data_IF_337658951412
#
_entry.id   IF_337658951412
#
_cell.length_a   1.000
_cell.length_b   1.000
_cell.length_c   1.000
_cell.angle_alpha   90.00
_cell.angle_beta   90.00
_cell.angle_gamma   90.00
#
_symmetry.space_group_name_H-M   'P 1'
#
loop_
_entity.id
_entity.type
_entity.pdbx_description
1 polymer ?
#
# COMPACT_ATOMS: atom_id res chain seq x y z
N UNK A 1 13.08 18.16 -1.93
CA UNK A 1 11.66 18.15 -2.61
C UNK A 1 11.00 19.28 -3.47
N UNK A 2 10.34 19.99 -3.12
CA UNK A 2 9.53 21.87 -3.86
C UNK A 2 10.61 22.55 -4.73
N UNK A 3 12.04 22.37 -4.35
CA UNK A 3 13.34 22.78 -5.15
C UNK A 3 13.57 21.76 -6.67
N UNK A 4 13.83 20.19 -6.19
CA UNK A 4 13.72 19.17 -6.87
C UNK A 4 12.92 19.56 -8.05
N UNK A 5 11.51 19.99 -7.88
CA UNK A 5 10.19 19.62 -8.51
C UNK A 5 10.41 21.41 -9.45
N UNK A 6 10.84 22.07 -8.84
CA UNK A 6 10.73 23.55 -9.71
C UNK A 6 11.72 23.66 -10.87
N UNK A 7 13.13 23.08 -10.54
CA UNK A 7 14.58 23.02 -11.41
C UNK A 7 13.78 21.33 -12.57
N UNK A 8 12.77 20.31 -12.14
CA UNK A 8 12.69 19.60 -13.15
C UNK A 8 12.51 19.55 -14.55
N UNK A 9 13.96 19.05 -15.08
CA UNK A 9 14.01 19.08 -16.66
C UNK A 9 12.40 18.25 -17.16
N UNK A 10 11.61 18.80 -18.11
CA UNK A 10 10.60 18.15 -18.37
C UNK A 10 10.39 18.05 -20.20
N UNK A 11 9.94 16.75 -20.56
CA UNK A 11 9.70 16.57 -21.75
C UNK A 11 7.88 16.43 -21.75
N UNK A 12 7.37 15.67 -22.77
CA UNK A 12 6.07 14.71 -23.02
C UNK A 12 5.74 13.62 -23.54
N UNK A 13 5.27 13.20 -21.72
CA UNK A 13 5.60 11.74 -21.73
C UNK A 13 4.44 10.86 -22.50
N UNK A 14 3.61 11.49 -22.97
CA UNK A 14 2.57 11.15 -23.92
C UNK A 14 2.83 11.09 -25.73
N UNK A 15 3.73 12.32 -25.78
CA UNK A 15 3.83 12.00 -27.56
C UNK A 15 5.62 11.76 -27.36
N UNK A 16 6.40 11.58 -26.44
CA UNK A 16 7.83 11.72 -27.34
C UNK A 16 7.70 10.81 -25.21
N UNK A 17 9.06 11.84 -24.65
CA UNK A 17 9.90 11.19 -23.73
C UNK A 17 9.62 12.69 -22.86
N UNK A 18 9.25 12.30 -21.39
CA UNK A 18 9.51 13.18 -20.30
C UNK A 18 10.97 12.74 -19.50
N UNK A 19 12.06 13.24 -19.56
CA UNK A 19 13.49 12.73 -19.06
C UNK A 19 12.93 12.78 -17.91
N UNK A 20 12.24 13.12 -16.78
CA UNK A 20 12.52 13.06 -15.57
C UNK A 20 11.30 12.23 -14.91
N UNK A 21 10.27 11.78 -15.35
CA UNK A 21 9.38 10.79 -15.53
C UNK A 21 10.74 9.55 -16.08
N UNK A 22 11.15 9.20 -17.03
CA UNK A 22 11.58 7.91 -17.54
C UNK A 22 13.02 8.23 -16.51
N UNK A 23 13.58 9.05 -15.80
CA UNK A 23 14.73 8.72 -14.63
C UNK A 23 14.10 7.80 -13.45
N UNK A 24 12.99 8.31 -12.90
CA UNK A 24 11.84 8.03 -12.22
C UNK A 24 11.47 6.73 -12.32
N UNK A 25 10.62 6.14 -13.79
CA UNK A 25 10.89 4.99 -14.42
C UNK A 25 12.09 4.07 -14.06
N UNK A 26 13.18 4.13 -14.61
CA UNK A 26 13.85 3.45 -14.63
C UNK A 26 14.70 3.15 -12.93
N UNK A 27 14.78 4.38 -12.44
CA UNK A 27 15.25 3.93 -10.89
C UNK A 27 14.06 2.97 -10.15
N UNK A 28 13.06 2.67 -10.13
CA UNK A 28 12.12 2.44 -9.78
C UNK A 28 12.05 0.79 -10.30
N UNK A 29 12.40 0.72 -11.24
CA UNK A 29 12.40 -0.76 -12.05
C UNK A 29 13.51 -1.35 -11.52
N UNK A 30 14.77 -0.47 -11.42
CA UNK A 30 16.48 -1.29 -10.51
C UNK A 30 16.09 -1.23 -9.46
N UNK A 31 15.09 -0.78 -8.21
CA UNK A 31 15.23 -1.01 -6.91
C UNK A 31 14.50 -2.29 -6.92
N UNK A 32 13.38 -2.52 -7.68
CA UNK A 32 12.46 -3.07 -7.57
C UNK A 32 12.90 -4.67 -8.34
N UNK A 33 13.97 -4.73 -9.13
CA UNK A 33 14.87 -5.69 -9.63
C UNK A 33 13.65 -6.04 -10.97
N UNK A 34 12.59 -5.20 -11.10
CA UNK A 34 11.91 -5.52 -12.56
C UNK A 34 12.78 -4.97 -13.54
N UNK A 35 12.54 -5.53 -14.95
CA UNK A 35 12.60 -5.18 -16.73
C UNK A 35 12.13 -3.91 -16.85
N UNK A 36 11.18 -3.27 -16.24
CA UNK A 36 10.25 -1.74 -16.64
C UNK A 36 9.51 -1.35 -15.62
N UNK A 37 8.94 0.05 -15.13
CA UNK A 37 8.27 0.40 -14.72
C UNK A 37 7.49 1.43 -15.17
N UNK A 38 6.04 2.02 -14.99
CA UNK A 38 5.79 2.84 -15.29
C UNK A 38 4.66 3.92 -14.63
N UNK A 39 4.62 5.29 -14.80
CA UNK A 39 4.36 6.06 -13.37
C UNK A 39 3.01 6.04 -13.89
N UNK A 40 2.55 6.70 -12.87
CA UNK A 40 0.53 6.88 -12.78
C UNK A 40 0.53 7.57 -11.65
N UNK A 41 -0.47 8.50 -11.78
CA UNK A 41 -1.54 9.57 -10.82
C UNK A 41 -1.47 8.86 -9.63
N UNK A 42 -1.83 7.75 -9.51
CA UNK A 42 -1.98 6.72 -7.80
C UNK A 42 -1.94 5.74 -7.86
N UNK A 43 -2.08 5.00 -6.65
CA UNK A 43 -1.89 3.54 -6.34
C UNK A 43 -2.68 2.75 -6.92
N UNK A 44 -4.13 3.16 -6.43
CA UNK A 44 -5.62 2.95 -7.51
C UNK A 44 -5.61 2.69 -9.10
N UNK A 45 -4.72 3.31 -9.75
CA UNK A 45 -4.68 3.09 -10.85
C UNK A 45 -3.56 2.11 -11.06
N UNK A 46 -2.84 2.00 -10.37
CA UNK A 46 -1.47 1.16 -10.64
C UNK A 46 -2.13 -0.32 -10.36
N UNK A 47 -2.90 -0.59 -9.39
CA UNK A 47 -3.43 -1.76 -8.91
C UNK A 47 -4.59 -2.33 -10.28
N UNK A 48 -5.60 -1.29 -10.38
CA UNK A 48 -6.51 -1.67 -11.45
C UNK A 48 -5.58 -2.13 -12.82
N UNK A 49 -4.91 -1.27 -12.99
CA UNK A 49 -3.85 -1.46 -14.30
C UNK A 49 -3.39 -2.99 -13.94
N UNK A 50 -3.19 -3.66 -13.07
CA UNK A 50 -2.07 -4.59 -13.08
C UNK A 50 -3.28 -5.80 -13.05
N UNK A 51 -4.51 -5.61 -12.28
CA UNK A 51 -5.59 -6.68 -12.42
C UNK A 51 -5.87 -6.63 -14.14
N UNK A 52 -6.41 -5.36 -14.42
CA UNK A 52 -6.80 -5.36 -16.10
C UNK A 52 -5.64 -6.22 -16.78
N UNK A 53 -4.03 -6.37 -16.59
CA UNK A 53 -3.43 -6.64 -17.58
C UNK A 53 -3.15 -8.05 -17.52
N UNK A 54 -3.57 -8.68 -16.77
CA UNK A 54 -3.15 -9.98 -15.34
C UNK A 54 -4.29 -11.13 -15.86
N UNK A 55 -5.22 -10.32 -15.88
CA UNK A 55 -6.71 -11.41 -16.29
C UNK A 55 -7.79 -10.41 -17.62
N UNK A 56 -8.02 -11.29 -18.31
CA UNK A 56 -9.46 -11.24 -18.61
C UNK A 56 -10.68 -10.89 -18.28
N UNK A 57 -11.74 -10.07 -18.90
CA UNK A 57 -13.17 -10.09 -18.52
C UNK A 57 -13.66 -11.78 -18.26
N UNK A 58 -14.70 -11.53 -16.87
CA UNK A 58 -15.21 -12.88 -16.38
C UNK A 58 -14.06 -13.22 -15.79
N UNK A 59 -12.70 -13.55 -15.49
CA UNK A 59 -11.72 -14.22 -14.85
C UNK A 59 -11.76 -13.63 -13.13
N UNK A 60 -10.94 -14.12 -12.71
CA UNK A 60 -10.76 -14.15 -11.07
C UNK A 60 -9.56 -14.15 -10.51
N UNK A 61 -9.36 -13.03 -9.69
CA UNK A 61 -8.42 -12.59 -8.36
C UNK A 61 -8.89 -12.77 -7.18
N UNK A 62 -7.72 -13.86 -6.38
CA UNK A 62 -7.60 -13.92 -4.84
C UNK A 62 -6.81 -13.17 -4.00
N UNK A 63 -7.51 -12.44 -3.32
CA UNK A 63 -6.77 -11.47 -2.48
C UNK A 63 -7.48 -11.59 -0.92
N UNK A 64 -7.06 -10.70 0.55
CA UNK A 64 -7.41 -11.07 1.79
C UNK A 64 -8.08 -10.05 1.32
N UNK A 65 -9.63 -10.30 2.11
CA UNK A 65 -10.48 -9.54 2.58
C UNK A 65 -10.86 -8.34 2.85
N UNK A 66 -9.51 -7.70 3.63
CA UNK A 66 -9.57 -6.74 4.28
C UNK A 66 -8.11 -5.75 3.35
N UNK A 67 -7.50 -6.29 1.83
CA UNK A 67 -6.83 -5.73 0.99
C UNK A 67 -7.55 -4.43 0.75
N UNK A 68 -6.60 -3.57 0.04
CA UNK A 68 -7.06 -2.36 -0.52
C UNK A 68 -7.54 -2.01 -1.69
N UNK A 69 -7.38 -3.19 -3.00
CA UNK A 69 -7.84 -3.33 -4.07
C UNK A 69 -9.19 -3.41 -4.32
N UNK A 70 -9.96 -4.61 -3.00
CA UNK A 70 -11.25 -4.91 -2.91
C UNK A 70 -11.92 -3.97 -1.84
N UNK A 71 -11.65 -3.37 -1.18
CA UNK A 71 -12.74 -2.47 -0.11
C UNK A 71 -12.36 -0.95 -0.29
N UNK A 72 -11.34 -0.05 -1.14
CA UNK A 72 -11.33 0.96 -1.41
C UNK A 72 -11.35 1.63 -2.53
N UNK A 73 -11.28 0.81 -3.60
CA UNK A 73 -10.88 1.57 -5.17
C UNK A 73 -12.14 1.31 -5.53
N UNK A 74 -13.80 1.35 -4.89
CA UNK A 74 -14.79 1.58 -5.71
C UNK A 74 -15.48 0.38 -6.72
N UNK A 75 -15.02 -0.86 -6.38
CA UNK A 75 -15.38 -1.81 -7.02
C UNK A 75 -14.72 -2.02 -8.25
N UNK A 76 -13.47 -0.64 -8.77
CA UNK A 76 -13.05 -1.01 -10.01
C UNK A 76 -12.72 -1.57 -11.12
N UNK A 77 -12.20 -2.86 -9.98
CA UNK A 77 -11.88 -4.39 -10.54
C UNK A 77 -13.21 -5.07 -11.98
N UNK A 78 -13.72 -4.92 -11.00
CA UNK A 78 -15.27 -5.13 -11.76
C UNK A 78 -16.11 -4.18 -13.04
N UNK A 79 -16.14 -2.81 -12.46
CA UNK A 79 -16.66 -1.97 -13.52
C UNK A 79 -15.59 -1.30 -14.76
N UNK A 80 -13.93 -1.51 -14.19
CA UNK A 80 -13.20 -1.08 -15.67
C UNK A 80 -12.75 -2.55 -16.09
N UNK A 81 -12.77 -3.54 -15.58
CA UNK A 81 -11.72 -4.54 -16.49
C UNK A 81 -12.94 -6.15 -16.04
N UNK A 82 -13.70 -6.12 -15.43
CA UNK A 82 -15.27 -6.85 -15.58
C UNK A 82 -14.59 -7.82 -14.74
N UNK A 83 -14.07 -7.81 -13.79
CA UNK A 83 -13.58 -9.13 -12.92
C UNK A 83 -14.02 -9.68 -11.96
N UNK A 84 -14.00 -10.83 -11.23
CA UNK A 84 -14.30 -11.74 -10.52
C UNK A 84 -13.22 -11.27 -9.33
N UNK A 85 -13.56 -11.03 -8.16
CA UNK A 85 -12.90 -11.22 -6.86
C UNK A 85 -13.31 -12.10 -6.25
N UNK A 86 -12.17 -12.92 -5.76
CA UNK A 86 -12.64 -14.01 -4.63
C UNK A 86 -11.27 -13.45 -3.12
N UNK A 87 -12.49 -13.32 -2.27
CA UNK A 87 -11.68 -12.81 -1.28
C UNK A 87 -11.89 -14.00 -0.09
N UNK A 88 -10.33 -13.80 0.54
CA UNK A 88 -10.09 -14.96 1.47
C UNK A 88 -9.57 -14.14 3.19
N UNK A 89 -9.54 -15.03 4.09
CA UNK A 89 -9.88 -14.34 5.27
C UNK A 89 -7.93 -15.13 5.67
N UNK A 90 -6.65 -13.39 5.70
CA UNK A 90 -5.55 -13.46 6.16
C UNK A 90 -5.58 -13.18 7.74
N UNK A 91 -4.63 -13.61 8.81
CA UNK A 91 -4.25 -13.15 9.99
C UNK A 91 -3.85 -12.23 9.83
N UNK A 92 -4.40 -10.83 10.03
CA UNK A 92 -3.76 -9.34 10.03
C UNK A 92 -3.48 -9.23 8.10
N UNK A 93 -4.63 -9.78 7.54
CA UNK A 93 -4.23 -9.65 6.36
C UNK A 93 -2.88 -10.41 5.22
N UNK A 94 -2.42 -11.53 6.37
CA UNK A 94 -1.07 -12.53 5.48
C UNK A 94 -1.87 -13.24 5.58
N UNK A 95 -2.29 -13.74 4.25
CA UNK A 95 -2.49 -15.18 3.91
C UNK A 95 -1.21 -16.03 3.46
N UNK A 96 -1.60 -17.41 4.39
CA UNK A 96 -0.54 -18.34 4.36
C UNK A 96 -1.14 -19.42 3.14
N UNK A 97 -0.28 -20.32 2.99
CA UNK A 97 -0.18 -21.37 2.15
C UNK A 97 -1.52 -22.11 2.77
N UNK A 98 -2.24 -22.35 3.62
CA UNK A 98 -3.70 -23.32 4.23
C UNK A 98 -4.65 -22.61 3.78
N UNK A 99 -4.46 -20.88 3.63
CA UNK A 99 -5.55 -20.30 3.15
C UNK A 99 -6.06 -20.16 1.91
N UNK A 100 -5.27 -19.89 0.89
CA UNK A 100 -4.77 -20.14 -0.56
C UNK A 100 -5.08 -21.58 -1.24
N UNK A 101 -4.78 -22.77 -0.56
CA UNK A 101 -4.85 -24.00 -1.10
C UNK A 101 -6.36 -24.59 -1.30
N UNK A 102 -7.00 -25.08 -2.05
CA UNK A 102 -8.14 -25.33 -2.66
C UNK A 102 -8.66 -24.14 -2.91
N UNK A 103 -8.20 -22.99 -3.10
CA UNK A 103 -8.91 -21.62 -3.99
C UNK A 103 -9.08 -21.75 -5.10
N UNK A 104 -8.28 -22.35 -6.01
CA UNK A 104 -8.22 -22.15 -7.54
C UNK A 104 -9.68 -23.08 -7.83
N UNK A 105 -10.09 -22.95 -8.53
CA UNK A 105 -11.80 -23.53 -9.36
C UNK A 105 -11.39 -24.27 -10.36
N UNK A 106 -12.14 -25.18 -10.33
CA UNK A 106 -11.69 -26.36 -11.13
C UNK A 106 -12.03 -25.90 -12.69
N UNK A 107 -11.41 -26.21 -13.67
CA UNK A 107 -11.19 -26.01 -14.91
C UNK A 107 -12.66 -26.77 -15.73
N UNK A 108 -13.95 -26.02 -15.75
CA UNK A 108 -15.20 -26.52 -16.28
C UNK A 108 -15.77 -25.48 -16.96
N UNK A 109 -16.54 -25.70 -17.59
CA UNK A 109 -17.73 -24.16 -18.38
C UNK A 109 -18.54 -23.85 -17.54
N UNK A 110 -18.73 -24.45 -16.28
CA UNK A 110 -19.65 -23.64 -15.54
C UNK A 110 -18.66 -22.49 -14.15
N UNK A 111 -17.50 -22.54 -13.98
CA UNK A 111 -16.63 -22.39 -13.42
C UNK A 111 -16.17 -20.90 -14.25
N UNK A 112 -15.70 -19.56 -13.17
CA UNK A 112 -14.73 -18.98 -13.70
C UNK A 112 -13.61 -19.14 -13.43
N UNK A 113 -12.12 -18.77 -14.16
CA UNK A 113 -10.87 -19.21 -14.16
C UNK A 113 -10.32 -18.42 -13.31
N UNK A 114 -9.57 -18.66 -12.35
CA UNK A 114 -9.06 -18.13 -11.24
C UNK A 114 -7.26 -17.59 -12.20
N UNK A 115 -7.03 -16.48 -11.97
CA UNK A 115 -5.90 -16.18 -13.01
C UNK A 115 -4.87 -14.99 -12.04
N UNK A 116 -5.07 -15.02 -10.69
CA UNK A 116 -4.16 -13.64 -10.37
C UNK A 116 -4.28 -13.99 -8.80
N UNK A 117 -3.17 -13.96 -8.32
CA UNK A 117 -3.05 -13.63 -6.80
C UNK A 117 -2.63 -12.51 -6.23
N UNK A 118 -3.30 -11.36 -5.31
CA UNK A 118 -2.99 -10.33 -5.36
C UNK A 118 -2.63 -10.61 -3.17
N UNK A 119 -0.93 -9.73 -3.08
CA UNK A 119 -1.03 -9.28 -1.66
C UNK A 119 -0.80 -8.21 -1.80
N UNK A 120 -0.70 -7.77 -0.14
CA UNK A 120 -0.90 -6.42 0.00
C UNK A 120 0.24 -6.55 1.29
N UNK A 121 1.60 -5.21 0.80
CA UNK A 121 2.30 -5.05 2.06
C UNK A 121 3.02 -3.39 1.85
N UNK A 122 3.00 -2.71 2.85
CA UNK A 122 2.38 -3.71 4.35
C UNK A 122 1.08 -3.50 4.56
N UNK A 123 0.40 -4.40 4.87
CA UNK A 123 -0.77 -4.20 4.96
C UNK A 123 -2.20 -3.27 5.72
N UNK A 124 -2.84 -2.29 5.11
CA UNK A 124 -3.53 -1.35 5.46
C UNK A 124 -3.81 -1.41 7.01
N UNK A 125 -5.15 -2.31 6.89
CA UNK A 125 -6.42 -2.83 7.12
C UNK A 125 -5.31 -3.57 8.88
N UNK A 126 -4.03 -4.78 8.62
CA UNK A 126 -3.58 -5.11 9.15
C UNK A 126 -3.03 -4.01 9.97
N UNK A 127 -3.09 -2.83 10.45
CA UNK A 127 -1.95 -1.97 11.31
C UNK A 127 -0.72 -2.24 10.29
N UNK A 128 -0.83 -1.66 9.23
CA UNK A 128 0.69 -1.78 8.42
C UNK A 128 1.21 -2.91 9.00
N UNK A 129 1.06 -4.10 9.16
CA UNK A 129 1.68 -5.06 9.02
C UNK A 129 2.17 -5.71 8.05
N UNK A 130 3.60 -6.07 8.26
CA UNK A 130 4.79 -6.60 7.32
C UNK A 130 4.57 -8.13 7.43
N UNK A 131 4.53 -8.27 6.01
CA UNK A 131 4.01 -9.97 5.33
C UNK A 131 5.38 -10.42 5.79
N UNK A 132 5.72 -11.60 6.23
CA UNK A 132 6.97 -12.46 6.48
C UNK A 132 7.22 -12.61 5.24
N UNK A 133 8.41 -12.94 4.96
CA UNK A 133 9.25 -12.99 3.71
C UNK A 133 9.11 -14.13 3.09
N UNK A 134 9.16 -15.25 3.84
CA UNK A 134 9.10 -16.83 3.55
C UNK A 134 7.81 -17.09 3.36
N UNK A 135 6.90 -16.74 4.04
CA UNK A 135 5.43 -16.90 3.69
C UNK A 135 4.90 -16.30 2.05
N UNK A 136 5.57 -14.95 1.57
CA UNK A 136 5.20 -14.48 0.47
C UNK A 136 5.94 -15.25 -0.44
N UNK A 137 7.12 -15.86 -0.19
CA UNK A 137 7.59 -16.92 -1.10
C UNK A 137 6.94 -18.41 -1.26
N UNK A 138 6.19 -18.64 -0.15
CA UNK A 138 5.68 -20.24 -0.16
C UNK A 138 4.49 -20.17 -1.22
N UNK A 139 3.80 -18.45 -0.76
CA UNK A 139 2.37 -18.08 -1.68
C UNK A 139 2.63 -18.10 -3.33
N UNK A 140 3.41 -17.42 -3.71
CA UNK A 140 3.49 -17.28 -4.54
C UNK A 140 4.27 -17.94 -5.35
N UNK A 141 5.17 -19.25 -4.48
CA UNK A 141 5.69 -20.38 -5.71
C UNK A 141 4.60 -21.49 -5.81
N UNK A 142 3.73 -21.47 -4.85
CA UNK A 142 2.31 -22.53 -4.55
C UNK A 142 1.51 -21.58 -6.32
N UNK A 143 1.45 -20.19 -6.23
CA UNK A 143 0.21 -19.91 -7.59
C UNK A 143 1.29 -19.66 -8.83
N UNK A 144 2.55 -19.68 -8.83
CA UNK A 144 3.08 -19.66 -10.25
C UNK A 144 2.76 -21.81 -10.38
N UNK A 145 3.02 -22.43 -9.13
CA UNK A 145 3.18 -24.59 -9.99
C UNK A 145 1.47 -24.11 -10.43
N UNK A 146 0.88 -23.82 -9.97
CA UNK A 146 -0.88 -23.69 -10.32
C UNK A 146 -0.93 -22.72 -11.66
N UNK A 147 0.00 -21.95 -11.95
CA UNK A 147 -0.60 -21.46 -13.75
C UNK A 147 -0.90 -19.93 -13.20
N UNK A 148 -1.15 -19.56 -12.11
CA UNK A 148 -1.79 -18.24 -11.53
C UNK A 148 -0.32 -17.19 -11.80
N UNK A 149 -0.79 -15.67 -12.07
CA UNK A 149 0.12 -14.58 -12.21
C UNK A 149 0.41 -14.28 -10.72
N UNK A 150 0.97 -13.35 -9.75
CA UNK A 150 1.41 -12.82 -8.62
C UNK A 150 1.17 -11.26 -8.99
N UNK A 151 0.62 -10.50 -8.08
CA UNK A 151 0.74 -8.92 -7.97
C UNK A 151 1.00 -8.54 -6.38
N UNK A 152 1.67 -7.66 -6.32
CA UNK A 152 1.80 -7.22 -5.08
C UNK A 152 1.08 -5.41 -5.06
N UNK A 153 0.04 -5.02 -4.15
CA UNK A 153 0.20 -3.99 -4.14
C UNK A 153 1.28 -3.40 -2.63
N UNK A 154 2.37 -2.85 -3.01
CA UNK A 154 3.37 -2.60 -2.21
C UNK A 154 3.49 -0.81 -1.98
N UNK A 155 1.95 -0.56 -1.71
CA UNK A 155 1.90 0.99 -1.20
C UNK A 155 2.60 1.63 -0.57
N UNK A 156 3.08 0.46 0.53
CA UNK A 156 4.02 0.98 1.43
C UNK A 156 5.39 -0.27 1.74
N UNK A 157 5.74 -0.21 0.75
CA UNK A 157 6.96 -1.81 0.35
C UNK A 157 8.29 -1.02 0.92
N UNK A 158 8.31 0.38 0.49
CA UNK A 158 9.71 1.00 1.80
C UNK A 158 9.67 0.91 3.28
N UNK A 159 8.36 1.02 3.17
CA UNK A 159 8.09 0.97 5.31
C UNK A 159 8.61 -0.58 5.21
N UNK A 160 8.25 -1.50 5.18
CA UNK A 160 8.28 -3.32 4.88
C UNK A 160 9.88 -3.49 4.65
N UNK A 161 10.73 -2.62 3.79
CA UNK A 161 12.33 -2.46 3.63
C UNK A 161 12.87 -2.26 4.98
N UNK A 162 12.62 -0.91 5.21
CA UNK A 162 13.00 -0.57 6.40
C UNK A 162 12.95 -1.30 7.75
N UNK A 163 11.51 -2.05 7.83
CA UNK A 163 11.08 -2.32 8.92
C UNK A 163 11.86 -4.30 9.32
N UNK A 164 11.98 -4.65 7.74
CA UNK A 164 12.53 -5.92 8.14
C UNK A 164 14.27 -6.10 7.48
N UNK A 165 15.25 -5.00 6.80
CA UNK A 165 16.50 -4.69 6.82
C UNK A 165 16.28 -5.23 5.24
N UNK A 166 15.31 -6.28 4.61
CA UNK A 166 15.30 -6.37 3.20
C UNK A 166 15.11 -5.87 2.11
N UNK A 167 16.03 -5.30 1.05
CA UNK A 167 15.96 -4.75 0.36
C UNK A 167 14.55 -5.01 -0.41
N UNK A 168 13.62 -3.57 -0.86
CA UNK A 168 12.94 -3.68 -2.01
C UNK A 168 12.95 -4.51 -3.06
N UNK A 169 13.94 -4.97 -3.60
CA UNK A 169 14.02 -6.19 -4.46
C UNK A 169 13.62 -7.18 -4.19
N UNK A 170 14.44 -7.55 -2.83
CA UNK A 170 14.09 -9.20 -2.22
C UNK A 170 13.03 -9.15 -1.75
N UNK A 171 12.37 -7.93 -1.57
CA UNK A 171 10.62 -8.52 -1.37
C UNK A 171 9.55 -8.37 -2.19
N UNK A 172 10.35 -7.63 -3.35
CA UNK A 172 9.67 -7.45 -5.00
C UNK A 172 9.53 -8.78 -5.65
N UNK A 173 10.63 -10.08 -5.80
CA UNK A 173 11.48 -10.92 -5.91
C UNK A 173 10.16 -11.79 -6.75
N UNK A 174 9.41 -12.32 -5.43
CA UNK A 174 8.63 -12.91 -5.86
C UNK A 174 7.57 -12.88 -6.89
N UNK A 175 7.21 -11.64 -7.32
CA UNK A 175 6.01 -11.16 -8.29
C UNK A 175 6.17 -10.76 -9.02
N UNK A 176 5.11 -11.43 -10.01
CA UNK A 176 5.23 -10.82 -11.16
C UNK A 176 4.82 -9.56 -11.76
N UNK A 177 4.46 -8.61 -11.11
CA UNK A 177 4.12 -7.52 -11.19
C UNK A 177 4.05 -6.47 -9.55
N UNK A 178 4.58 -5.58 -9.84
CA UNK A 178 4.23 -4.66 -8.17
C UNK A 178 4.43 -3.49 -8.29
N UNK A 179 3.36 -2.66 -8.11
CA UNK A 179 3.30 -1.48 -7.40
C UNK A 179 3.33 -0.54 -6.06
N UNK A 180 4.21 0.40 -6.45
CA UNK A 180 4.28 1.36 -5.03
C UNK A 180 4.22 2.64 -5.34
N UNK A 181 3.57 3.40 -3.84
CA UNK A 181 3.27 4.80 -4.19
C UNK A 181 4.41 5.49 -2.97
N UNK A 182 4.81 6.51 -3.38
CA UNK A 182 5.78 7.82 -3.57
C UNK A 182 4.70 8.64 -2.68
N UNK A 183 3.45 9.07 -2.55
CA UNK A 183 2.80 9.67 -2.12
C UNK A 183 2.05 9.16 -0.45
N UNK A 184 2.76 8.26 0.33
CA UNK A 184 2.45 7.91 0.99
C UNK A 184 3.62 8.12 2.48
N UNK A 185 4.62 7.49 3.00
CA UNK A 185 5.59 7.30 3.42
C UNK A 185 6.76 7.99 3.20
N UNK A 186 6.64 8.03 2.30
CA UNK A 186 7.88 8.98 0.99
C UNK A 186 7.84 10.35 0.99
N UNK A 187 6.40 10.69 0.97
CA UNK A 187 5.95 11.61 1.18
C UNK A 187 6.24 13.02 0.26
N UNK A 188 6.12 12.13 -1.29
CA UNK A 188 5.87 12.75 -2.58
C UNK A 188 4.43 13.44 -2.77
N UNK A 189 4.12 14.33 -3.45
CA UNK A 189 2.80 15.06 -3.34
C UNK A 189 1.57 14.42 -3.86
N UNK A 190 2.34 13.26 -5.29
CA UNK A 190 1.39 12.47 -5.74
C UNK A 190 2.32 11.17 -6.59
N UNK A 191 1.52 10.10 -7.35
CA UNK A 191 2.25 9.38 -8.19
C UNK A 191 2.48 7.96 -7.20
N UNK A 192 2.44 7.03 -8.44
CA UNK A 192 3.13 5.63 -8.12
C UNK A 192 3.58 4.87 -9.22
N UNK A 193 4.32 4.15 -9.03
CA UNK A 193 4.56 3.01 -10.01
C UNK A 193 3.97 1.65 -10.16
N UNK A 194 3.57 1.04 -11.47
CA UNK A 194 3.61 -0.01 -11.88
C UNK A 194 5.07 -0.56 -12.64
N UNK A 195 5.56 -2.22 -12.00
CA UNK A 195 6.52 -2.45 -12.15
C UNK A 195 6.36 -3.76 -12.79
N UNK A 196 7.06 -4.39 -13.64
CA UNK A 196 7.12 -5.71 -14.23
C UNK A 196 7.99 -6.09 -15.40
N UNK A 197 7.74 -7.25 -16.54
CA UNK A 197 8.48 -7.58 -17.44
C UNK A 197 7.65 -6.07 -18.57
N UNK A 198 8.90 -5.83 -19.36
CA UNK A 198 8.85 -4.88 -20.44
C UNK A 198 7.59 -5.37 -21.01
N UNK A 199 7.22 -6.83 -21.39
CA UNK A 199 5.95 -6.71 -22.34
C UNK A 199 4.48 -6.58 -21.26
N UNK A 200 4.89 -6.45 -20.01
CA UNK A 200 3.86 -6.49 -18.98
C UNK A 200 3.56 -4.86 -18.91
N UNK A 201 4.66 -4.05 -18.70
CA UNK A 201 4.57 -2.55 -19.09
C UNK A 201 3.87 -2.06 -20.28
N UNK A 202 4.10 -2.32 -21.18
CA UNK A 202 3.92 -2.33 -22.52
C UNK A 202 2.06 -2.29 -22.73
N UNK A 203 2.10 -3.17 -22.11
CA UNK A 203 0.05 -3.37 -21.80
C UNK A 203 -0.39 -2.65 -20.82
N UNK A 204 0.29 -2.48 -19.42
CA UNK A 204 0.04 -1.19 -18.91
C UNK A 204 0.12 0.30 -19.58
N UNK A 205 1.06 0.65 -20.41
CA UNK A 205 1.25 2.27 -20.82
C UNK A 205 -0.22 1.69 -21.79
N UNK A 206 -0.76 1.28 -22.54
CA UNK A 206 -2.04 0.95 -23.01
C UNK A 206 -3.11 1.34 -21.97
N UNK A 207 -3.13 0.68 -21.05
CA UNK A 207 -4.27 0.92 -20.08
C UNK A 207 -4.42 2.09 -19.09
N UNK A 208 -3.13 2.76 -18.76
CA UNK A 208 -3.05 3.94 -18.93
C UNK A 208 -3.44 5.02 -19.15
N UNK A 209 -3.53 4.83 -20.87
CA UNK A 209 -4.04 5.93 -21.88
C UNK A 209 -5.51 5.33 -21.34
N UNK A 210 -5.83 4.37 -21.63
CA UNK A 210 -7.28 3.94 -21.33
C UNK A 210 -8.32 4.59 -20.35
N UNK A 211 -7.60 4.57 -18.97
CA UNK A 211 -7.95 5.19 -18.13
C UNK A 211 -7.63 6.50 -17.59
N UNK A 212 -7.21 7.74 -18.71
CA UNK A 212 -6.58 9.09 -18.44
C UNK A 212 -5.46 8.95 -17.88
N UNK A 213 -5.06 8.16 -17.26
CA UNK A 213 -3.39 8.59 -16.63
C UNK A 213 -2.36 8.75 -17.28
N UNK A 214 -2.57 9.13 -18.54
CA UNK A 214 -1.33 9.46 -19.42
C UNK A 214 -1.10 11.15 -19.20
N UNK A 215 -0.21 11.77 -18.73
CA UNK A 215 -0.29 13.09 -18.49
C UNK A 215 0.91 13.49 -18.97
N UNK A 216 1.46 14.77 -19.58
CA UNK A 216 1.69 15.46 -20.39
C UNK A 216 3.42 15.73 -19.88
N UNK A 217 3.67 16.94 -19.17
CA UNK A 217 4.68 17.01 -18.39
C UNK A 217 5.12 16.78 -17.03
N UNK A 218 4.68 15.68 -17.14
CA UNK A 218 4.64 15.65 -15.45
C UNK A 218 6.09 15.14 -14.73
N UNK A 219 7.26 15.38 -15.55
CA UNK A 219 8.25 15.47 -14.55
C UNK A 219 8.64 16.44 -13.83
N UNK A 220 7.52 17.43 -13.71
CA UNK A 220 7.64 18.42 -12.19
C UNK A 220 6.90 17.41 -10.83
N UNK A 221 6.29 16.24 -10.84
CA UNK A 221 5.57 15.52 -9.97
C UNK A 221 6.49 14.19 -10.36
N UNK A 222 6.95 14.02 -11.02
CA UNK A 222 8.15 12.72 -10.88
C UNK A 222 9.89 13.23 -10.48
N UNK A 223 9.88 14.39 -10.51
CA UNK A 223 11.09 14.90 -9.20
C UNK A 223 10.97 15.02 -7.93
N UNK A 224 9.94 15.39 -7.56
CA UNK A 224 9.11 14.74 -5.97
C UNK A 224 9.29 13.46 -5.61
N UNK A 225 9.07 12.57 -6.33
CA UNK A 225 9.29 11.02 -6.14
C UNK A 225 10.56 10.66 -6.43
N UNK A 226 11.11 10.94 -7.19
CA UNK A 226 12.69 11.04 -7.46
C UNK A 226 13.79 11.64 -6.05
N UNK A 227 13.05 12.41 -5.66
CA UNK A 227 13.94 12.98 -4.34
C UNK A 227 13.25 12.13 -3.45
N UNK A 228 12.17 12.26 -3.37
CA UNK A 228 11.75 11.10 -1.71
C UNK A 228 12.54 9.57 -1.74
N UNK A 229 12.82 8.80 -3.20
CA UNK A 229 13.34 7.80 -3.52
C UNK A 229 15.13 7.91 -2.54
N UNK A 230 15.65 9.12 -2.87
CA UNK A 230 16.90 9.73 -2.69
C UNK A 230 17.12 9.96 -1.11
N UNK A 231 15.89 10.29 -0.74
CA UNK A 231 16.49 10.96 0.73
C UNK A 231 15.26 10.64 1.28
N UNK A 232 14.16 10.12 1.52
CA UNK A 232 13.14 9.64 2.66
C UNK A 232 13.04 8.51 3.02
N UNK A 233 13.50 7.40 2.61
CA UNK A 233 13.43 5.97 2.56
C UNK A 233 13.88 5.81 3.75
N UNK A 234 15.47 6.26 4.02
CA UNK A 234 16.02 6.03 5.25
C UNK A 234 15.32 6.34 6.72
N UNK A 235 14.85 7.63 6.42
CA UNK A 235 13.91 7.86 7.66
C UNK A 235 12.82 7.02 7.85
N UNK A 236 12.19 7.06 7.11
CA UNK A 236 10.62 5.68 7.56
C UNK A 236 11.11 4.96 8.79
N UNK A 237 12.16 4.85 9.29
CA UNK A 237 12.39 4.57 10.92
C UNK A 237 11.95 5.29 11.78
N UNK A 238 11.71 6.37 11.52
CA UNK A 238 11.25 7.63 12.73
C UNK A 238 10.11 7.42 12.68
N UNK A 239 9.44 7.40 11.58
CA UNK A 239 8.21 7.46 11.84
C UNK A 239 7.29 5.86 12.72
N UNK A 240 8.32 4.70 11.83
CA UNK A 240 7.68 3.50 12.75
C UNK A 240 8.52 3.68 14.22
N UNK A 241 9.47 4.34 14.88
CA UNK A 241 9.61 4.72 16.56
C UNK A 241 8.12 5.94 16.79
N UNK A 242 8.08 6.52 16.18
CA UNK A 242 6.84 7.03 16.39
C UNK A 242 5.36 6.32 16.99
N UNK A 243 5.34 5.42 15.93
CA UNK A 243 4.44 4.42 15.82
C UNK A 243 4.01 3.62 16.97
N UNK A 244 5.35 2.96 17.72
CA UNK A 244 5.14 2.45 18.95
C UNK A 244 5.33 3.41 20.15
N UNK A 245 5.79 4.47 20.20
CA UNK A 245 5.52 5.52 21.20
C UNK A 245 3.84 5.51 21.81
N UNK A 246 3.35 5.92 20.03
CA UNK A 246 1.66 5.85 19.82
C UNK A 246 1.37 4.45 20.63
N UNK A 247 1.64 3.84 20.50
CA UNK A 247 1.00 2.24 21.05
C UNK A 247 1.61 1.91 22.22
N UNK A 248 2.58 2.55 22.66
CA UNK A 248 3.11 2.34 24.07
C UNK A 248 1.87 3.24 25.01
N UNK A 249 1.47 4.59 24.33
CA UNK A 249 0.81 5.19 24.84
C UNK A 249 -0.72 5.21 25.57
N UNK A 250 -1.15 4.41 24.19
CA UNK A 250 -2.66 3.49 24.15
C UNK A 250 -2.93 2.03 24.92
N UNK A 251 -1.48 1.66 25.17
CA UNK A 251 -1.41 0.10 25.86
C UNK A 251 -1.47 0.63 27.80
N UNK A 252 -0.99 1.78 27.56
CA UNK A 252 -1.04 2.32 29.24
C UNK A 252 -2.42 3.01 29.61
N UNK A 253 -3.16 3.22 28.66
CA UNK A 253 -4.37 3.80 28.97
C UNK A 253 -5.63 3.27 29.02
N UNK A 254 -6.49 3.45 29.53
CA UNK A 254 -7.75 2.26 30.34
C UNK A 254 -8.65 2.57 29.09
N UNK A 255 -9.19 1.39 28.51
CA UNK A 255 -10.40 1.50 27.55
C UNK A 255 -10.20 1.17 26.44
N UNK A 256 -8.16 1.19 25.92
CA UNK A 256 -7.48 1.23 24.92
C UNK A 256 -6.82 -0.51 24.69
N UNK A 257 -6.90 -0.68 23.31
CA UNK A 257 -6.27 -1.84 23.12
C UNK A 257 -5.89 -1.88 21.58
N UNK A 258 -4.38 -1.76 21.45
CA UNK A 258 -3.47 -1.68 20.32
C UNK A 258 -3.96 -2.82 19.46
N UNK A 259 -4.10 -3.23 18.34
CA UNK A 259 -4.44 -4.22 17.06
C UNK A 259 -2.80 -5.18 17.33
N UNK A 260 -2.81 -6.35 17.37
CA UNK A 260 -1.18 -6.68 17.84
C UNK A 260 -0.38 -6.48 19.00
N UNK A 261 0.08 -7.10 19.02
CA UNK A 261 1.57 -6.54 19.85
C UNK A 261 2.18 -5.17 20.09
N UNK A 262 2.67 -5.03 18.50
CA UNK A 262 3.22 -3.92 18.56
C UNK A 262 3.08 -3.43 16.93
N UNK A 263 2.88 -2.15 16.63
CA UNK A 263 3.02 -1.75 15.45
C UNK A 263 4.47 -1.98 14.39
N UNK A 264 4.57 -2.91 13.46
CA UNK A 264 5.36 -3.34 12.39
C UNK A 264 6.07 -1.90 11.65
N UNK A 265 5.12 -1.07 11.57
CA UNK A 265 5.56 0.16 10.83
C UNK A 265 4.70 1.70 11.31
N UNK A 266 4.39 2.28 10.44
CA UNK A 266 3.94 3.76 10.72
C UNK A 266 2.34 3.65 10.80
N UNK A 267 1.74 2.39 11.12
CA UNK A 267 0.31 1.96 11.21
C UNK A 267 0.23 2.04 12.36
N UNK A 268 -1.11 2.67 13.68
CA UNK A 268 -1.53 2.04 14.62
C UNK A 268 -3.05 2.16 14.83
N UNK A 269 -3.33 0.65 14.80
CA UNK A 269 -4.61 0.54 14.81
C UNK A 269 -5.25 0.13 16.38
N UNK A 270 -6.08 1.11 17.09
CA UNK A 270 -6.45 0.32 18.12
C UNK A 270 -8.09 0.45 18.63
N UNK A 271 -8.28 -0.67 18.95
CA UNK A 271 -10.23 -0.19 19.38
C UNK A 271 -10.21 0.43 21.00
N UNK A 272 -11.51 0.83 20.80
CA UNK A 272 -11.77 1.59 21.93
C UNK A 272 -13.04 0.60 22.74
N UNK A 273 -13.16 0.36 23.99
CA UNK A 273 -14.08 -0.14 24.84
C UNK A 273 -15.52 0.59 24.23
N UNK A 274 -16.49 0.04 24.22
CA UNK A 274 -17.76 -0.08 24.24
C UNK A 274 -18.15 0.47 25.63
N UNK A 275 -17.86 0.31 26.45
CA UNK A 275 -17.99 0.73 27.87
C UNK A 275 -17.55 2.60 27.93
N UNK A 276 -16.53 3.02 27.02
CA UNK A 276 -16.17 4.43 26.77
C UNK A 276 -17.00 4.86 26.03
N UNK A 277 -17.45 4.13 25.15
CA UNK A 277 -18.02 5.21 23.93
C UNK A 277 -17.85 4.48 22.49
N UNK A 278 -18.51 5.59 21.30
CA UNK A 278 -17.71 4.81 20.40
C UNK A 278 -16.51 5.53 19.72
N UNK A 279 -15.92 5.08 18.78
CA UNK A 279 -14.39 5.39 18.29
C UNK A 279 -14.74 7.23 17.65
N UNK A 280 -16.01 6.88 16.87
CA UNK A 280 -15.89 8.36 16.18
C UNK A 280 -15.75 9.82 17.28
N UNK A 281 -16.15 9.65 18.22
CA UNK A 281 -16.50 10.52 19.72
C UNK A 281 -15.30 10.51 20.39
N UNK A 282 -14.48 9.53 20.68
CA UNK A 282 -12.86 9.12 20.90
C UNK A 282 -11.97 10.32 19.74
N UNK A 283 -12.24 9.54 18.72
CA UNK A 283 -11.47 10.67 17.43
C UNK A 283 -11.77 12.61 17.32
N UNK A 284 -13.03 12.04 17.38
CA UNK A 284 -13.05 13.75 17.71
C UNK A 284 -12.67 14.42 18.90
N UNK A 285 -12.57 13.84 19.78
CA UNK A 285 -12.01 14.34 21.17
C UNK A 285 -10.77 14.39 20.82
N UNK A 286 -10.00 13.79 20.09
CA UNK A 286 -8.47 13.65 20.19
C UNK A 286 -8.33 14.99 19.04
N UNK A 287 -9.36 15.19 17.63
CA UNK A 287 -9.25 16.12 16.90
C UNK A 287 -9.29 17.44 17.77
N UNK A 288 -10.19 18.07 18.75
CA UNK A 288 -10.54 18.69 19.79
C UNK A 288 -9.14 19.43 20.64
N UNK A 289 -7.89 18.19 20.84
CA UNK A 289 -6.52 18.10 20.49
C UNK A 289 -5.73 18.42 20.39
N UNK A 290 -5.87 18.56 18.97
CA UNK A 290 -4.74 18.61 17.45
C UNK A 290 -4.22 17.67 17.33
N UNK A 291 -4.91 16.25 17.63
CA UNK A 291 -4.79 14.78 17.33
C UNK A 291 -5.69 13.97 15.92
N UNK A 292 -4.80 14.51 14.60
CA UNK A 292 -5.95 14.24 13.52
C UNK A 292 -6.19 12.42 13.77
N UNK A 293 -7.11 11.65 13.80
CA UNK A 293 -6.82 10.30 13.59
C UNK A 293 -8.42 9.87 12.93
N UNK A 294 -8.45 8.72 12.48
CA UNK A 294 -9.51 8.43 11.23
C UNK A 294 -10.55 6.68 11.86
N UNK A 295 -11.64 7.25 12.66
CA UNK A 295 -12.59 6.39 13.36
C UNK A 295 -12.53 5.37 12.03
N UNK A 296 -12.49 4.14 11.73
CA UNK A 296 -12.90 3.31 10.80
C UNK A 296 -13.53 2.38 10.75
N UNK A 297 -14.18 1.85 12.01
CA UNK A 297 -15.16 1.35 11.94
C UNK A 297 -16.31 1.99 13.65
N UNK A 298 -16.85 1.29 14.48
CA UNK A 298 -17.64 1.87 15.03
C UNK A 298 -16.49 1.37 16.79
N UNK A 299 -15.64 1.03 16.44
CA UNK A 299 -14.93 0.80 17.90
C UNK A 299 -13.81 0.51 17.56
N UNK A 300 -12.95 0.73 16.47
CA UNK A 300 -11.66 1.05 16.04
C UNK A 300 -10.81 2.32 15.41
N UNK A 301 -10.51 2.99 15.80
CA UNK A 301 -9.29 4.36 15.30
C UNK A 301 -7.63 4.00 14.92
N UNK A 302 -7.43 4.43 13.58
CA UNK A 302 -6.69 4.22 12.86
C UNK A 302 -5.89 5.58 13.09
N UNK A 303 -3.99 5.68 13.54
CA UNK A 303 -3.55 6.62 13.52
C UNK A 303 -1.98 6.37 12.14
N UNK A 304 -1.78 7.37 12.18
CA UNK A 304 -0.50 7.15 10.85
C UNK A 304 0.78 8.31 11.24
N UNK A 305 1.76 7.88 11.94
CA UNK A 305 2.91 8.54 11.52
C UNK A 305 3.73 8.95 9.65
N UNK A 306 4.16 10.21 10.30
CA UNK A 306 4.72 10.45 8.59
C UNK A 306 5.53 11.55 9.09
N UNK A 307 6.16 11.89 8.09
CA UNK A 307 7.82 13.28 8.18
C UNK A 307 7.26 14.52 8.22
N UNK A 308 5.87 14.70 9.03
CA UNK A 308 5.55 16.42 8.81
C UNK A 308 4.92 16.06 10.71
N UNK A 309 4.85 15.19 11.43
CA UNK A 309 5.24 14.40 12.88
C UNK A 309 6.38 14.39 13.22
N UNK A 310 6.75 15.54 14.08
CA UNK A 310 7.69 15.48 15.07
C UNK A 310 7.67 14.84 16.07
N UNK A 311 8.74 15.09 16.71
CA UNK A 311 9.22 14.10 18.01
C UNK A 311 7.80 15.03 19.25
N UNK A 312 7.70 16.33 18.94
CA UNK A 312 7.07 17.29 19.85
C UNK A 312 5.95 17.09 19.75
N UNK A 313 5.13 16.56 18.50
CA UNK A 313 3.84 16.24 18.17
C UNK A 313 3.63 14.62 18.47
N UNK A 314 4.34 13.71 18.71
CA UNK A 314 4.35 12.76 19.31
C UNK A 314 3.59 12.73 20.46
N UNK A 315 4.44 13.51 21.05
CA UNK A 315 4.60 13.78 22.83
C UNK A 315 3.34 14.50 22.75
N UNK A 316 2.86 14.93 22.62
CA UNK A 316 1.19 15.87 22.74
C UNK A 316 0.40 14.77 22.10
N UNK A 317 0.47 14.04 21.04
CA UNK A 317 -0.23 13.19 20.95
C UNK A 317 -0.52 11.99 21.78
N UNK A 318 0.58 11.30 22.45
CA UNK A 318 0.19 10.51 23.64
C UNK A 318 -0.36 10.76 24.47
N UNK A 319 0.13 12.35 25.22
CA UNK A 319 -0.58 13.20 26.05
C UNK A 319 -2.15 13.07 25.98
N UNK A 320 -2.13 13.54 24.49
CA UNK A 320 -3.88 14.13 24.31
C UNK A 320 -4.66 12.19 24.50
N UNK A 321 -4.29 11.21 24.31
CA UNK A 321 -4.83 9.83 23.84
C UNK A 321 -4.84 9.45 25.50
N UNK A 322 -3.90 9.69 26.86
CA UNK A 322 -3.95 9.35 27.78
C UNK A 322 -5.41 10.23 28.56
N UNK A 323 -4.84 11.33 28.27
CA UNK A 323 -6.17 12.29 28.61
C UNK A 323 -7.49 11.65 28.06
N UNK A 324 -8.03 11.78 26.72
CA UNK A 324 -9.26 11.91 26.64
C UNK A 324 -9.51 10.27 26.94
N UNK A 325 -8.79 8.97 27.07
CA UNK A 325 -9.30 8.04 27.53
C UNK A 325 -9.23 6.90 29.25
N UNK A 326 -8.84 8.60 29.92
CA UNK A 326 -10.07 8.73 31.39
C UNK A 326 -10.57 9.63 30.92
N UNK A 327 -11.00 10.31 30.09
CA UNK A 327 -12.30 10.86 30.04
C UNK A 327 -12.92 12.13 30.54
N UNK A 328 -11.50 13.34 30.15
CA UNK A 328 -10.88 14.51 29.91
C UNK A 328 -11.61 15.02 29.01
#
# INVERSE_FOLDING_TARGET
MREAMLRAEVGDDVIDIDPTVEALQAKTAELLGKQAAIFMPSGTMTNQIALRVHCLPGEEFLCDAECHIYNYEQGAFAQLSGLVARTLIGEQGVLRLKDVEGKIRPDNEHMVQTRLLCLENTHNRGSGKVYPQNEVQIVCDWAHQHGLQTHLDGARLFNASVATGLSVRELATPFDSVSVCFSKGLGAPVGSCLAGTKSFVAKARRARKLFGGGMRQAGVLAAGALHALEHHVERLHEDHLHAKRLAKAIRNSPHLKVMGEEPDTNIVIFHVDSTWGPASVFAEKLANRGVRSMAFSPTSIRLVTHLDVDEQAIERACQAIEAVAKGD
#
